data_IF_812424134562
#
_entry.id   IF_812424134562
#
_cell.length_a   1.000
_cell.length_b   1.000
_cell.length_c   1.000
_cell.angle_alpha   90.00
_cell.angle_beta   90.00
_cell.angle_gamma   90.00
#
_symmetry.space_group_name_H-M   'P 1'
#
loop_
_entity.id
_entity.type
_entity.pdbx_description
1 polymer ?
#
# COMPACT_ATOMS: atom_id res chain seq x y z
N UNK A 1 2.21 -18.62 0.84
CA UNK A 1 2.86 -17.41 0.21
C UNK A 1 1.93 -16.42 -0.73
N UNK A 2 2.21 -15.17 -0.52
CA UNK A 2 1.11 -14.25 -1.17
C UNK A 2 1.62 -13.64 -2.32
N UNK A 3 3.06 -14.04 -2.53
CA UNK A 3 3.93 -13.50 -3.97
C UNK A 3 3.70 -13.69 -5.18
N UNK A 4 2.45 -12.61 -5.61
CA UNK A 4 2.27 -12.48 -7.15
C UNK A 4 3.36 -11.63 -8.24
N UNK A 5 4.59 -12.65 -8.81
CA UNK A 5 5.60 -11.42 -9.70
C UNK A 5 4.81 -10.74 -10.56
N UNK A 6 5.62 -9.27 -10.88
CA UNK A 6 4.90 -8.62 -11.54
C UNK A 6 3.88 -8.02 -11.25
N UNK A 7 3.31 -8.07 -10.31
CA UNK A 7 1.78 -7.66 -9.96
C UNK A 7 1.33 -6.08 -10.53
N UNK A 8 2.21 -5.07 -9.90
CA UNK A 8 2.17 -4.04 -10.22
C UNK A 8 2.60 -3.35 -11.08
N UNK A 9 3.47 -4.42 -12.50
CA UNK A 9 3.15 -3.52 -13.76
C UNK A 9 1.39 -3.62 -14.40
N UNK A 10 1.22 -5.20 -14.07
CA UNK A 10 -0.26 -5.38 -14.53
C UNK A 10 -1.21 -4.24 -14.34
N UNK A 11 -1.13 -3.62 -13.04
CA UNK A 11 -2.07 -3.02 -12.47
C UNK A 11 -2.15 -1.22 -13.31
N UNK A 12 -0.49 -0.87 -13.27
CA UNK A 12 -0.41 0.22 -13.90
C UNK A 12 -0.26 0.38 -15.43
N UNK A 13 -0.23 -1.36 -15.91
CA UNK A 13 -0.54 -0.73 -17.89
C UNK A 13 -1.96 -0.73 -17.87
N UNK A 14 -3.03 -1.32 -17.02
CA UNK A 14 -4.29 -1.06 -16.76
C UNK A 14 -4.82 0.59 -16.47
N UNK A 15 -3.76 0.99 -16.03
CA UNK A 15 -4.39 2.40 -15.15
C UNK A 15 -3.68 3.25 -16.30
N UNK A 16 -2.57 3.16 -17.31
CA UNK A 16 -2.14 4.18 -18.40
C UNK A 16 -3.03 3.65 -18.92
N UNK A 17 -3.33 3.00 -19.96
CA UNK A 17 -4.54 2.46 -21.17
C UNK A 17 -6.10 3.66 -20.70
N UNK A 18 -5.95 3.40 -19.48
CA UNK A 18 -7.47 4.05 -18.69
C UNK A 18 -7.43 5.59 -18.74
N UNK A 19 -6.15 5.62 -17.81
CA UNK A 19 -5.91 7.46 -18.15
C UNK A 19 -5.81 8.05 -19.43
N UNK A 20 -4.99 7.52 -20.58
CA UNK A 20 -5.29 7.49 -21.92
C UNK A 20 -6.71 8.07 -22.36
N UNK A 21 -7.24 7.20 -22.37
CA UNK A 21 -8.82 7.17 -22.41
C UNK A 21 -9.68 8.40 -21.88
N UNK A 22 -9.59 8.71 -20.63
CA UNK A 22 -10.32 9.31 -19.76
C UNK A 22 -9.17 10.77 -20.04
N UNK A 23 -8.09 11.05 -20.78
CA UNK A 23 -7.48 12.05 -20.86
C UNK A 23 -6.75 12.56 -19.31
N UNK A 24 -6.61 11.95 -18.74
CA UNK A 24 -5.82 12.05 -17.03
C UNK A 24 -4.37 12.00 -17.38
N UNK A 25 -3.70 13.18 -16.69
CA UNK A 25 -2.17 13.55 -16.76
C UNK A 25 -1.96 12.68 -15.38
N UNK A 26 -2.32 12.18 -14.64
CA UNK A 26 -1.89 11.08 -13.06
C UNK A 26 -2.58 10.12 -12.95
N UNK A 27 -2.07 9.12 -12.35
CA UNK A 27 -2.52 8.35 -11.74
C UNK A 27 -1.50 8.18 -10.32
N UNK A 28 -2.68 7.55 -8.99
CA UNK A 28 -2.63 7.52 -8.20
C UNK A 28 -1.90 6.10 -7.69
N UNK A 29 -1.14 5.74 -6.73
CA UNK A 29 -0.90 4.60 -6.45
C UNK A 29 -0.05 4.10 -4.98
N UNK A 30 -0.98 3.61 -4.60
CA UNK A 30 -0.86 3.53 -2.97
C UNK A 30 0.57 2.79 -2.20
N UNK A 31 1.45 2.17 -2.72
CA UNK A 31 2.85 1.41 -2.90
C UNK A 31 3.35 2.28 -1.77
N UNK A 32 3.99 0.97 -0.95
CA UNK A 32 5.04 1.62 0.33
C UNK A 32 6.30 0.24 -0.01
N UNK A 33 7.40 1.60 0.46
CA UNK A 33 8.31 0.35 -0.02
C UNK A 33 8.82 -0.15 1.15
N UNK A 34 8.44 0.04 2.21
CA UNK A 34 8.71 -0.78 3.35
C UNK A 34 8.06 -1.90 3.84
N UNK A 35 6.87 -2.28 2.78
CA UNK A 35 6.02 -3.18 2.67
C UNK A 35 6.73 -4.24 1.61
N UNK A 36 8.04 -3.84 1.21
CA UNK A 36 8.90 -4.32 0.03
C UNK A 36 9.29 -5.81 0.44
N UNK A 37 8.95 -6.49 1.40
CA UNK A 37 9.81 -7.76 1.81
C UNK A 37 9.80 -9.00 0.79
N UNK A 38 10.18 -8.61 -0.13
CA UNK A 38 10.08 -9.86 -1.77
C UNK A 38 9.78 -8.94 -3.11
N UNK A 39 9.29 -7.89 -3.07
CA UNK A 39 8.90 -7.45 -3.94
C UNK A 39 9.55 -5.92 -4.78
N UNK A 40 10.09 -6.61 -6.03
CA UNK A 40 11.28 -5.41 -6.57
C UNK A 40 10.09 -4.14 -7.42
N UNK A 41 8.91 -4.74 -7.26
CA UNK A 41 7.75 -3.40 -8.08
C UNK A 41 7.31 -2.96 -7.55
N UNK A 42 7.68 -2.59 -5.94
CA UNK A 42 7.27 -1.80 -5.00
C UNK A 42 8.05 -0.42 -4.58
N UNK A 43 9.03 -0.81 -5.47
CA UNK A 43 10.39 0.43 -5.04
C UNK A 43 10.04 1.90 -6.06
N UNK A 44 10.84 2.80 -5.40
CA UNK A 44 10.50 4.02 -6.16
C UNK A 44 10.67 4.02 -7.80
N UNK A 45 12.36 3.50 -7.64
CA UNK A 45 12.76 3.34 -8.90
C UNK A 45 12.25 2.55 -10.20
N UNK A 46 11.14 1.60 -9.78
CA UNK A 46 9.87 0.61 -10.78
C UNK A 46 9.25 1.89 -11.43
N UNK A 47 8.69 2.45 -10.17
CA UNK A 47 7.14 3.55 -10.38
C UNK A 47 7.76 4.81 -11.51
N UNK A 48 9.11 4.94 -11.11
CA UNK A 48 10.32 6.47 -12.04
C UNK A 48 10.39 5.50 -13.82
N UNK A 49 10.79 4.12 -13.77
CA UNK A 49 11.05 3.81 -14.96
C UNK A 49 9.90 2.92 -15.81
N UNK A 50 8.70 2.80 -15.05
CA UNK A 50 7.19 2.63 -15.51
C UNK A 50 6.57 3.50 -15.86
N UNK A 51 6.69 4.68 -15.40
CA UNK A 51 6.53 6.04 -16.19
C UNK A 51 6.77 6.83 -16.80
N UNK A 52 8.46 6.70 -17.52
CA UNK A 52 9.39 6.88 -18.39
C UNK A 52 8.94 5.93 -19.51
N UNK A 53 8.23 5.11 -19.25
CA UNK A 53 8.00 4.11 -20.59
C UNK A 53 6.40 4.15 -20.93
N UNK A 54 5.46 4.52 -20.31
CA UNK A 54 4.05 4.88 -20.37
C UNK A 54 4.20 5.91 -21.34
N UNK A 55 5.00 7.42 -20.91
CA UNK A 55 5.00 8.21 -21.37
C UNK A 55 5.41 8.36 -23.10
N UNK A 56 6.39 7.32 -23.10
CA UNK A 56 6.90 7.05 -24.95
C UNK A 56 5.55 6.30 -25.55
N UNK A 57 4.84 5.42 -24.62
CA UNK A 57 3.69 4.53 -24.79
C UNK A 57 2.55 5.12 -25.23
N UNK A 58 1.77 6.46 -24.52
CA UNK A 58 0.61 7.07 -24.75
C UNK A 58 0.55 8.59 -25.43
N UNK A 59 -0.23 8.98 -25.88
CA UNK A 59 -0.15 10.39 -26.27
C UNK A 59 -1.27 11.08 -25.71
N UNK A 60 -1.11 11.42 -24.29
CA UNK A 60 -1.86 12.32 -23.85
C UNK A 60 -2.04 13.79 -24.04
N UNK A 61 -2.87 14.21 -24.73
CA UNK A 61 -3.24 15.94 -24.41
C UNK A 61 -2.57 16.62 -23.19
N UNK A 62 -1.95 17.76 -23.50
CA UNK A 62 -1.52 19.06 -22.97
C UNK A 62 -0.78 18.77 -21.79
N UNK A 63 -0.70 17.31 -21.05
CA UNK A 63 0.64 17.04 -20.01
C UNK A 63 1.07 15.43 -20.07
N UNK A 64 2.31 15.55 -19.78
CA UNK A 64 3.19 14.22 -19.70
C UNK A 64 2.45 13.44 -18.17
N UNK A 65 1.91 12.54 -18.80
CA UNK A 65 1.73 11.20 -17.77
C UNK A 65 2.41 11.39 -16.18
N UNK A 66 2.12 11.02 -14.94
CA UNK A 66 2.89 11.24 -14.14
C UNK A 66 1.87 10.28 -13.10
N UNK A 67 3.14 9.32 -12.67
CA UNK A 67 2.84 8.06 -11.50
C UNK A 67 2.88 8.57 -10.51
N UNK A 68 2.18 8.93 -9.43
CA UNK A 68 2.42 9.54 -8.26
C UNK A 68 2.35 8.05 -7.05
N UNK A 69 3.37 8.23 -6.36
CA UNK A 69 3.17 7.23 -4.77
C UNK A 69 3.34 8.18 -4.03
N UNK A 70 2.41 8.52 -3.47
CA UNK A 70 1.80 9.63 -2.08
C UNK A 70 2.86 9.07 -0.60
N UNK A 71 2.95 7.82 -0.60
CA UNK A 71 3.08 7.14 0.58
C UNK A 71 4.24 6.26 0.70
N UNK A 72 4.85 6.14 -0.52
CA UNK A 72 5.68 4.99 -0.87
C UNK A 72 7.04 5.23 0.18
N UNK A 73 7.79 6.50 0.57
CA UNK A 73 8.93 6.86 1.77
C UNK A 73 7.90 6.64 3.34
N UNK A 74 6.94 6.34 2.94
CA UNK A 74 5.91 6.91 4.36
C UNK A 74 5.90 5.19 5.31
N UNK A 75 6.10 5.06 7.04
CA UNK A 75 6.26 3.83 7.80
C UNK A 75 4.44 4.03 7.96
N UNK A 76 4.24 2.89 8.57
CA UNK A 76 2.86 2.74 8.52
C UNK A 76 2.31 3.83 10.05
N UNK A 77 3.19 4.77 10.35
CA UNK A 77 2.76 5.51 11.89
C UNK A 77 2.46 6.73 10.91
N UNK A 78 3.73 7.09 9.87
CA UNK A 78 3.40 8.30 9.05
C UNK A 78 1.58 8.51 7.96
N UNK A 79 1.69 7.49 7.74
CA UNK A 79 0.64 6.94 6.98
C UNK A 79 -0.95 7.20 7.57
N UNK A 80 -0.63 6.86 9.44
CA UNK A 80 -1.94 6.58 9.86
C UNK A 80 -2.16 8.65 10.17
N UNK A 81 -1.17 9.09 10.57
CA UNK A 81 -1.12 10.46 10.88
C UNK A 81 -1.61 11.42 9.66
N UNK A 82 -1.01 11.00 8.68
CA UNK A 82 -1.60 11.45 6.73
C UNK A 82 -2.80 11.53 7.19
N UNK A 83 -3.46 10.26 7.36
CA UNK A 83 -4.67 9.94 7.19
C UNK A 83 -5.78 10.76 8.14
N UNK A 84 -4.92 10.66 9.43
CA UNK A 84 -5.38 11.44 10.24
C UNK A 84 -5.78 12.92 10.10
N UNK A 85 -4.66 13.91 9.49
CA UNK A 85 -4.68 15.24 9.12
C UNK A 85 -5.70 15.35 7.67
N UNK A 86 -6.32 14.10 7.14
CA UNK A 86 -6.86 14.21 6.01
C UNK A 86 -8.21 13.94 6.26
N UNK A 87 -8.45 13.63 7.71
CA UNK A 87 -9.95 13.21 8.11
C UNK A 87 -10.50 11.81 7.02
N UNK A 88 -9.25 10.72 6.76
CA UNK A 88 -9.41 9.69 6.22
C UNK A 88 -10.49 8.57 7.32
N UNK A 89 -11.35 8.60 6.80
CA UNK A 89 -12.68 7.42 7.46
C UNK A 89 -12.02 6.41 7.88
N UNK A 90 -11.07 6.35 8.52
CA UNK A 90 -10.57 4.57 8.66
C UNK A 90 -11.15 3.55 8.96
N UNK A 91 -12.51 3.87 9.61
CA UNK A 91 -13.61 2.57 9.80
C UNK A 91 -14.11 2.19 9.20
N UNK A 92 -14.10 2.31 7.36
CA UNK A 92 -14.90 2.27 5.95
C UNK A 92 -13.87 1.07 5.45
N UNK A 93 -12.60 1.29 6.23
CA UNK A 93 -10.60 1.06 5.14
C UNK A 93 -10.95 -0.43 5.21
N UNK A 94 -10.49 -1.37 5.19
CA UNK A 94 -10.20 -3.02 4.81
C UNK A 94 -9.13 -3.51 5.12
N UNK A 95 -7.63 -3.64 5.64
CA UNK A 95 -6.55 -4.42 5.51
C UNK A 95 -6.56 -5.88 5.96
N UNK A 96 -7.43 -6.45 6.48
CA UNK A 96 -7.16 -7.71 6.76
C UNK A 96 -7.49 -8.61 5.41
N UNK A 97 -6.56 -9.68 5.57
CA UNK A 97 -6.06 -10.22 4.30
C UNK A 97 -7.53 -11.84 4.33
N UNK A 98 -8.17 -12.00 5.61
CA UNK A 98 -9.77 -12.71 5.29
C UNK A 98 -10.79 -11.56 4.78
N UNK A 99 -11.84 -12.09 4.56
CA UNK A 99 -12.95 -11.80 4.67
C UNK A 99 -13.97 -11.90 5.86
N UNK A 100 -14.89 -11.03 5.85
CA UNK A 100 -15.29 -11.14 6.86
C UNK A 100 -16.32 -9.66 7.57
N UNK A 101 -17.27 -9.82 8.37
CA UNK A 101 -17.43 -8.72 9.03
C UNK A 101 -16.61 -7.61 9.74
N UNK A 102 -15.41 -8.58 10.84
CA UNK A 102 -14.71 -7.89 11.67
C UNK A 102 -13.30 -8.49 11.02
N UNK A 103 -12.51 -7.58 11.21
CA UNK A 103 -11.09 -7.82 11.07
C UNK A 103 -10.21 -8.87 12.13
N UNK A 104 -9.74 -9.89 11.46
CA UNK A 104 -9.00 -11.02 12.60
C UNK A 104 -8.12 -10.38 13.20
N UNK A 105 -7.38 -9.66 13.26
CA UNK A 105 -6.23 -9.07 14.09
C UNK A 105 -5.29 -9.77 14.72
N UNK A 106 -4.81 -10.92 13.61
CA UNK A 106 -4.06 -11.71 13.81
C UNK A 106 -3.05 -11.95 12.81
N UNK A 107 -3.59 -11.28 11.27
CA UNK A 107 -2.71 -11.91 10.40
C UNK A 107 -1.57 -10.89 9.95
N UNK A 108 -0.94 -10.79 8.73
CA UNK A 108 0.59 -9.97 9.22
C UNK A 108 -0.19 -8.78 8.65
N UNK A 109 -0.95 -8.11 8.11
CA UNK A 109 -1.20 -7.22 7.37
C UNK A 109 -2.68 -6.32 8.88
N UNK A 110 -2.98 -7.24 9.45
CA UNK A 110 -3.75 -6.87 10.79
C UNK A 110 -2.58 -5.74 11.85
N UNK A 111 -1.86 -7.47 12.15
CA UNK A 111 -0.35 -6.29 12.89
C UNK A 111 -0.08 -5.42 12.43
N UNK A 112 -0.14 -5.12 11.19
CA UNK A 112 1.06 -4.16 10.54
C UNK A 112 0.23 -2.68 10.79
N UNK A 113 -0.82 -2.99 10.61
CA UNK A 113 -2.30 -1.79 10.49
C UNK A 113 -2.45 -1.59 12.18
N UNK A 114 -2.45 -2.54 13.24
CA UNK A 114 -2.65 -2.26 14.49
C UNK A 114 -1.46 -1.52 15.14
N UNK A 115 0.14 -2.07 14.58
CA UNK A 115 1.23 -1.27 15.11
C UNK A 115 1.21 0.32 14.49
N UNK A 116 0.92 0.20 13.48
CA UNK A 116 0.89 1.82 13.35
C UNK A 116 0.06 2.60 13.97
N UNK A 117 -1.31 2.21 14.22
CA UNK A 117 -2.13 2.85 15.09
C UNK A 117 -1.74 3.27 16.29
N UNK A 118 -1.47 2.22 16.90
CA UNK A 118 -0.66 2.56 18.04
C UNK A 118 0.54 3.11 18.28
N UNK A 119 1.76 3.33 17.52
CA UNK A 119 2.49 4.12 16.85
C UNK A 119 2.10 5.40 17.05
N UNK A 120 1.10 5.86 16.38
CA UNK A 120 0.45 7.20 16.16
C UNK A 120 0.05 7.45 17.33
N UNK A 121 -0.36 6.56 18.15
CA UNK A 121 -1.19 6.74 19.58
C UNK A 121 -2.79 7.13 19.82
N UNK A 122 -3.11 6.25 18.70
CA UNK A 122 -4.74 6.30 17.74
C UNK A 122 -5.13 5.29 17.66
N UNK A 123 -6.34 4.92 19.04
CA UNK A 123 -7.08 3.58 19.00
C UNK A 123 -7.81 3.41 17.06
N UNK A 124 -6.98 2.25 16.42
CA UNK A 124 -7.76 1.80 15.37
C UNK A 124 -9.28 1.84 15.06
N UNK A 125 -10.35 1.93 14.41
CA UNK A 125 -11.92 2.37 14.76
C UNK A 125 -12.35 1.37 14.22
N UNK A 126 -11.59 0.03 13.19
CA UNK A 126 -12.21 -1.30 12.77
C UNK A 126 -12.50 -1.75 13.18
N UNK A 127 -13.33 -2.99 13.52
CA UNK A 127 -14.02 -3.89 14.28
C UNK A 127 -12.94 -5.25 14.01
N UNK A 128 -12.61 -5.92 15.41
CA UNK A 128 -11.42 -7.19 15.09
C UNK A 128 -12.25 -8.03 16.27
N UNK A 129 -12.43 -9.47 15.19
CA UNK A 129 -12.66 -10.45 16.32
C UNK A 129 -11.28 -10.98 17.60
N UNK A 130 -10.26 -10.66 17.59
CA UNK A 130 -9.50 -10.23 18.51
C UNK A 130 -8.38 -9.33 18.24
N UNK A 131 -7.94 -8.49 19.39
CA UNK A 131 -7.21 -7.89 19.23
C UNK A 131 -6.00 -8.38 19.99
N UNK A 132 -5.12 -8.85 18.96
CA UNK A 132 -4.11 -9.26 20.06
C UNK A 132 -2.99 -8.08 20.53
N UNK A 133 -3.16 -8.86 21.73
CA UNK A 133 -2.19 -8.26 22.41
C UNK A 133 -0.81 -7.85 21.95
N UNK A 134 -0.01 -6.57 21.70
CA UNK A 134 0.98 -6.49 21.11
C UNK A 134 1.75 -6.98 22.15
N UNK A 135 2.54 -8.43 21.84
CA UNK A 135 3.25 -8.94 22.09
C UNK A 135 5.37 -8.68 22.12
N UNK A 136 5.71 -7.86 21.99
CA UNK A 136 7.02 -7.92 22.20
C UNK A 136 7.48 -8.59 20.80
N UNK A 137 8.39 -8.09 19.70
CA UNK A 137 9.20 -9.00 18.69
C UNK A 137 9.94 -10.53 19.34
N UNK A 138 9.26 -11.06 18.58
CA UNK A 138 10.03 -12.07 18.80
C UNK A 138 10.78 -12.13 18.06
N UNK A 139 12.05 -13.12 18.34
CA UNK A 139 13.48 -12.95 17.16
C UNK A 139 13.16 -13.33 16.41
N UNK A 140 14.14 -13.30 15.07
CA UNK A 140 14.04 -14.45 14.10
C UNK A 140 14.07 -15.52 14.29
N UNK A 141 13.43 -16.55 14.00
CA UNK A 141 13.63 -17.99 14.13
C UNK A 141 14.83 -18.40 13.51
N UNK A 142 15.65 -19.32 13.77
CA UNK A 142 16.73 -19.56 13.43
C UNK A 142 16.38 -20.08 11.88
N UNK A 143 17.02 -19.86 10.78
CA UNK A 143 17.05 -20.07 9.34
C UNK A 143 16.91 -21.55 9.16
N UNK A 144 15.88 -22.32 8.72
CA UNK A 144 15.60 -23.59 8.60
C UNK A 144 16.33 -24.45 8.34
N UNK A 145 16.34 -25.52 8.54
CA UNK A 145 16.66 -26.66 7.79
C UNK A 145 15.98 -27.48 6.80
#
# INVERSE_FOLDING_TARGET
MTYVPFRNAHFLSVAVSWAEVLSCDRIYIGAVEEDSSGYPDCRRVFYDAFEAAARLGTAIAGSPLSIVTPVIRMDKEEIVRTGLSLSVPFALTWSCYREGEKACGHCDSCLLRLRGFSRAKVDDPVPYESRGQGGESRPPGPPGA
#
